data_IF_630380915860
#
_entry.id   IF_630380915860
#
_cell.length_a   1.000
_cell.length_b   1.000
_cell.length_c   1.000
_cell.angle_alpha   90.00
_cell.angle_beta   90.00
_cell.angle_gamma   90.00
#
_symmetry.space_group_name_H-M   'P 1'
#
loop_
_entity.id
_entity.type
_entity.pdbx_description
1 polymer ?
#
# COMPACT_ATOMS: atom_id res chain seq x y z
N UNK A 1 34.73 13.05 9.44
CA UNK A 1 33.30 11.88 8.75
C UNK A 1 33.39 11.90 7.20
N UNK A 2 33.80 10.98 6.39
CA UNK A 2 33.51 11.03 5.16
C UNK A 2 32.50 11.15 5.00
N UNK A 3 32.15 12.45 3.47
CA UNK A 3 30.94 12.37 2.88
C UNK A 3 30.69 11.41 2.08
N UNK A 4 29.75 10.69 2.10
CA UNK A 4 29.23 9.89 1.72
C UNK A 4 28.66 10.39 0.24
N UNK A 5 28.82 9.65 -1.04
CA UNK A 5 28.52 9.81 -2.39
C UNK A 5 27.06 9.92 -2.27
N UNK A 6 25.99 10.50 -2.18
CA UNK A 6 24.53 10.48 -2.26
C UNK A 6 24.27 10.02 -4.10
N UNK A 7 24.12 8.27 -3.88
CA UNK A 7 23.58 8.04 -5.41
C UNK A 7 22.32 8.21 -5.47
N UNK A 8 21.96 9.07 -6.70
CA UNK A 8 20.41 8.78 -7.60
C UNK A 8 20.00 7.25 -7.79
N UNK A 9 20.90 6.68 -8.13
CA UNK A 9 20.50 5.50 -8.46
C UNK A 9 19.74 4.52 -7.31
N UNK A 10 20.56 4.50 -6.25
CA UNK A 10 19.88 4.12 -5.12
C UNK A 10 18.33 4.74 -4.20
N UNK A 11 18.55 5.82 -4.57
CA UNK A 11 17.43 6.79 -4.17
C UNK A 11 16.22 6.47 -4.99
N UNK A 12 16.45 6.61 -6.34
CA UNK A 12 15.51 5.96 -7.97
C UNK A 12 14.54 4.56 -6.85
N UNK A 13 16.19 3.15 -7.06
CA UNK A 13 15.68 2.10 -6.39
C UNK A 13 14.71 1.89 -5.24
N UNK A 14 15.28 2.65 -4.18
CA UNK A 14 14.28 2.42 -3.23
C UNK A 14 12.78 3.49 -3.63
N UNK A 15 12.65 4.48 -4.15
CA UNK A 15 11.60 5.08 -4.51
C UNK A 15 10.33 4.41 -5.28
N UNK A 16 10.81 3.03 -6.17
CA UNK A 16 10.40 2.31 -7.40
C UNK A 16 10.41 1.22 -6.17
N UNK A 17 11.01 0.85 -5.05
CA UNK A 17 10.38 -0.50 -4.05
C UNK A 17 9.02 -0.25 -3.14
N UNK A 18 9.00 1.55 -3.21
CA UNK A 18 8.08 1.89 -2.44
C UNK A 18 6.68 2.02 -3.36
N UNK A 19 6.87 2.52 -4.18
CA UNK A 19 5.81 2.56 -5.08
C UNK A 19 5.01 1.28 -5.08
N UNK A 20 6.20 0.34 -6.05
CA UNK A 20 6.19 -1.26 -6.28
C UNK A 20 4.72 -1.66 -4.96
N UNK A 21 5.21 -1.47 -3.63
CA UNK A 21 4.56 -1.63 -2.17
C UNK A 21 2.94 -1.02 -2.02
N UNK A 22 3.23 -0.02 -3.02
CA UNK A 22 2.01 0.90 -2.52
C UNK A 22 1.14 0.14 -4.31
N UNK A 23 1.88 -0.05 -5.30
CA UNK A 23 0.78 -0.63 -6.29
C UNK A 23 0.65 -1.99 -6.69
N UNK A 24 0.18 -2.75 -5.41
CA UNK A 24 -0.24 -3.86 -5.35
C UNK A 24 -1.38 -4.33 -5.78
N UNK A 25 -2.19 -5.37 -6.08
CA UNK A 25 -2.91 -5.67 -6.71
C UNK A 25 -4.00 -4.93 -6.54
N UNK A 26 -4.61 -4.65 -5.47
CA UNK A 26 -5.47 -3.36 -5.22
C UNK A 26 -5.65 -2.24 -5.99
N UNK A 27 -4.52 -1.70 -6.18
CA UNK A 27 -4.28 -0.53 -6.67
C UNK A 27 -4.61 -0.86 -8.27
N UNK A 28 -4.00 -1.63 -8.75
CA UNK A 28 -4.29 -2.14 -10.52
C UNK A 28 -5.43 -2.50 -10.61
N UNK A 29 -6.42 -2.98 -9.97
CA UNK A 29 -7.68 -2.89 -9.89
C UNK A 29 -8.67 -1.65 -10.31
N UNK A 30 -7.80 -0.49 -9.94
CA UNK A 30 -9.08 1.08 -9.74
C UNK A 30 -9.63 0.75 -8.93
N UNK A 31 -10.18 0.15 -7.81
CA UNK A 31 -11.35 -0.07 -6.91
C UNK A 31 -10.96 1.10 -5.88
N UNK A 32 -9.34 0.92 -5.58
CA UNK A 32 -9.23 1.73 -4.46
C UNK A 32 -9.30 3.64 -4.97
N UNK A 33 -8.50 3.57 -6.22
CA UNK A 33 -8.90 4.88 -6.95
C UNK A 33 -10.16 5.24 -6.87
N UNK A 34 -11.16 4.36 -7.61
CA UNK A 34 -12.68 4.95 -8.02
C UNK A 34 -13.21 5.28 -6.42
N UNK A 35 -12.85 4.59 -5.23
CA UNK A 35 -13.69 4.68 -3.80
C UNK A 35 -13.21 5.76 -3.40
N UNK A 36 -11.92 5.98 -3.36
CA UNK A 36 -11.34 6.91 -2.11
C UNK A 36 -11.35 8.42 -3.06
N UNK A 37 -11.12 8.90 -4.77
CA UNK A 37 -11.14 10.07 -5.18
C UNK A 37 -11.62 10.19 -6.15
N UNK A 38 -11.99 9.19 -7.41
CA UNK A 38 -12.78 9.75 -8.61
C UNK A 38 -14.58 9.52 -7.79
N UNK A 39 -15.13 8.88 -7.28
CA UNK A 39 -16.22 9.28 -6.53
C UNK A 39 -16.57 10.83 -6.02
N UNK A 40 -15.17 11.58 -5.77
CA UNK A 40 -15.74 12.95 -5.49
C UNK A 40 -15.48 13.82 -6.28
N UNK A 41 -15.60 13.21 -7.41
CA UNK A 41 -15.98 14.20 -8.83
C UNK A 41 -14.45 14.68 -9.15
N UNK A 42 -14.69 16.37 -9.79
CA UNK A 42 -13.60 16.94 -10.06
C UNK A 42 -12.38 16.93 -8.83
N UNK A 43 -12.78 17.01 -7.24
CA UNK A 43 -11.68 17.38 -6.53
C UNK A 43 -11.03 16.25 -6.35
N UNK A 44 -11.29 15.28 -6.50
CA UNK A 44 -10.31 13.74 -6.23
C UNK A 44 -8.89 13.64 -6.97
N UNK A 45 -8.98 14.40 -7.88
CA UNK A 45 -7.36 14.10 -8.57
C UNK A 45 -7.04 14.91 -7.14
N UNK A 46 -7.01 16.32 -6.59
CA UNK A 46 -5.77 17.10 -5.76
C UNK A 46 -6.25 16.06 -4.39
N UNK A 47 -7.17 15.08 -4.28
CA UNK A 47 -7.22 14.66 -2.57
C UNK A 47 -6.16 13.70 -2.87
N UNK A 48 -6.16 12.90 -4.12
CA UNK A 48 -5.11 11.80 -4.66
C UNK A 48 -3.61 11.90 -4.71
N UNK A 49 -3.22 13.86 -5.03
CA UNK A 49 -2.23 14.23 -4.83
C UNK A 49 -1.65 14.45 -3.32
N UNK A 50 -2.19 14.93 -2.63
CA UNK A 50 -2.70 15.07 -1.32
C UNK A 50 -1.85 13.78 -0.62
N UNK A 51 -2.99 13.00 -0.80
CA UNK A 51 -2.93 11.82 -0.24
C UNK A 51 -1.10 11.29 -0.38
N UNK A 52 -0.93 11.64 -1.67
CA UNK A 52 0.93 10.81 -1.57
C UNK A 52 1.78 11.66 -0.81
N UNK A 53 1.62 13.17 -0.88
CA UNK A 53 3.16 13.97 -0.49
C UNK A 53 2.57 13.34 1.08
N UNK A 54 1.18 13.46 1.63
CA UNK A 54 1.38 13.21 3.59
C UNK A 54 2.21 11.81 3.34
N UNK A 55 1.75 10.54 2.98
CA UNK A 55 2.66 9.49 2.65
C UNK A 55 4.06 9.48 2.87
N UNK A 56 4.46 10.24 1.30
CA UNK A 56 5.89 10.03 1.47
C UNK A 56 5.97 11.25 2.53
N UNK A 57 6.04 12.31 2.74
CA UNK A 57 6.50 13.05 4.08
C UNK A 57 6.51 12.24 5.04
N UNK A 58 5.14 11.54 5.41
CA UNK A 58 5.38 11.14 6.83
C UNK A 58 6.39 9.35 6.40
N UNK A 59 6.93 9.03 5.66
CA UNK A 59 7.58 8.15 5.15
C UNK A 59 9.05 8.54 5.07
N UNK A 60 9.26 9.76 4.85
CA UNK A 60 10.35 10.39 5.22
C UNK A 60 10.94 10.93 6.48
N UNK A 61 10.12 11.20 7.15
CA UNK A 61 10.30 11.49 8.35
C UNK A 61 10.66 9.65 9.08
N UNK A 62 9.44 8.69 9.13
CA UNK A 62 10.03 7.71 9.72
C UNK A 62 11.35 7.06 9.25
N UNK A 63 11.57 7.21 8.14
CA UNK A 63 13.23 6.79 7.14
C UNK A 63 14.09 7.29 8.15
N UNK A 64 14.17 8.29 8.08
CA UNK A 64 15.08 9.36 8.89
C UNK A 64 15.26 8.70 10.63
N UNK A 65 14.04 8.52 10.94
CA UNK A 65 14.19 8.00 12.66
C UNK A 65 14.64 6.49 12.90
N UNK A 66 14.30 5.73 11.62
CA UNK A 66 15.27 3.79 11.32
C UNK A 66 15.99 4.09 10.96
N UNK A 67 16.99 4.96 10.61
CA UNK A 67 18.15 4.55 10.20
C UNK A 67 19.13 5.97 11.42
N UNK A 68 18.52 7.26 11.50
CA UNK A 68 19.37 7.59 12.57
C UNK A 68 19.33 6.37 13.63
N UNK A 69 17.95 5.88 14.38
CA UNK A 69 18.21 5.23 15.67
C UNK A 69 18.50 4.21 15.63
N UNK A 70 18.80 3.62 14.55
CA UNK A 70 19.45 1.80 14.09
C UNK A 70 18.09 1.09 14.02
N UNK A 71 16.87 1.52 13.88
CA UNK A 71 15.56 0.86 13.90
C UNK A 71 15.98 -0.35 13.36
N UNK A 72 15.52 -1.33 13.62
CA UNK A 72 15.45 -3.49 13.09
C UNK A 72 14.40 -3.92 12.85
N UNK A 73 12.82 -2.83 13.48
CA UNK A 73 12.03 -3.66 13.48
C UNK A 73 10.88 -2.01 13.55
N UNK A 74 9.67 -2.16 13.39
CA UNK A 74 8.38 -1.12 12.92
C UNK A 74 8.32 -0.65 14.34
N UNK A 75 8.35 -1.82 14.91
CA UNK A 75 8.12 -1.78 16.98
C UNK A 75 9.23 -0.86 17.49
N UNK A 76 9.94 -0.96 16.96
CA UNK A 76 11.34 -0.25 17.25
C UNK A 76 11.24 1.50 16.88
N UNK A 77 10.61 1.74 15.50
CA UNK A 77 10.35 2.67 15.25
C UNK A 77 9.55 3.72 15.62
N UNK A 78 8.28 2.65 16.27
CA UNK A 78 6.93 3.50 17.08
C UNK A 78 7.40 3.41 19.10
N UNK A 79 8.54 2.33 19.08
CA UNK A 79 8.48 2.55 20.43
C UNK A 79 10.07 4.20 20.64
N UNK A 80 10.57 4.05 19.70
CA UNK A 80 11.33 5.48 19.87
C UNK A 80 11.06 6.89 18.89
N UNK A 81 9.74 6.83 18.36
CA UNK A 81 8.58 7.97 17.93
C UNK A 81 7.77 8.04 19.21
N UNK A 82 7.71 7.50 20.43
CA UNK A 82 6.70 7.72 21.61
C UNK A 82 7.19 7.61 23.12
N UNK A 83 8.78 7.53 22.41
CA UNK A 83 9.26 7.53 24.05
C UNK A 83 8.78 8.56 24.82
N UNK A 84 9.00 8.78 26.04
CA UNK A 84 9.00 7.83 27.30
C UNK A 84 8.10 6.44 26.72
N UNK A 85 6.77 7.23 26.04
CA UNK A 85 5.49 6.32 26.37
C UNK A 85 5.71 4.92 25.37
N UNK A 86 6.95 4.33 25.56
CA UNK A 86 7.24 2.89 24.65
C UNK A 86 5.96 1.93 24.11
N UNK A 87 5.30 1.36 25.00
CA UNK A 87 3.99 1.12 24.33
C UNK A 87 3.43 0.92 23.80
N UNK A 88 3.30 2.56 23.38
CA UNK A 88 2.11 3.06 22.44
C UNK A 88 2.80 2.19 21.02
N UNK A 89 3.40 1.66 20.77
CA UNK A 89 3.98 0.86 19.82
C UNK A 89 2.85 -0.28 19.53
N UNK A 90 2.42 -0.79 20.45
CA UNK A 90 0.97 -1.70 20.42
C UNK A 90 -0.44 -1.15 19.51
N UNK A 91 -0.03 0.30 19.36
CA UNK A 91 -1.22 1.18 18.72
C UNK A 91 -1.35 0.94 17.01
N UNK A 92 0.27 0.16 16.60
CA UNK A 92 0.43 0.04 15.53
C UNK A 92 0.63 -0.98 15.31
N UNK A 93 0.75 -2.13 16.24
CA UNK A 93 0.12 -3.32 15.99
C UNK A 93 -0.84 -3.91 15.88
N UNK A 94 -1.53 -3.30 16.63
CA UNK A 94 -3.16 -3.45 16.19
C UNK A 94 -3.70 -2.90 15.07
N UNK A 95 -3.41 -1.99 14.07
CA UNK A 95 -3.53 -1.49 13.20
C UNK A 95 -3.19 -2.15 12.05
N UNK A 96 -1.72 -2.84 12.23
CA UNK A 96 -1.06 -3.52 11.46
C UNK A 96 -1.24 -4.65 11.12
N UNK A 97 -1.56 -5.56 12.65
CA UNK A 97 -2.69 -7.15 12.25
C UNK A 97 -3.99 -7.43 11.64
N UNK A 98 -4.73 -6.20 11.98
CA UNK A 98 -6.01 -5.46 11.68
C UNK A 98 -6.03 -5.18 9.90
N UNK A 99 -5.17 -4.70 8.97
CA UNK A 99 -4.91 -3.99 8.25
C UNK A 99 -4.52 -5.51 7.15
N UNK A 100 -3.73 -6.59 7.79
CA UNK A 100 -3.10 -7.90 7.07
C UNK A 100 -4.45 -8.35 6.65
N UNK A 101 -5.19 -8.63 7.63
CA UNK A 101 -6.28 -9.55 7.50
C UNK A 101 -7.61 -8.69 6.14
N UNK A 102 -7.26 -6.99 6.16
CA UNK A 102 -7.74 -7.00 5.31
C UNK A 102 -7.56 -6.78 3.58
N UNK A 103 -5.85 -7.00 4.00
CA UNK A 103 -5.34 -7.01 2.61
C UNK A 103 -5.46 -8.46 1.81
N UNK A 104 -5.59 -9.66 2.82
CA UNK A 104 -5.84 -10.82 2.05
C UNK A 104 -6.93 -10.74 1.86
N UNK A 105 -7.91 -10.15 2.14
CA UNK A 105 -9.45 -10.51 2.24
C UNK A 105 -9.54 -9.66 0.55
N UNK A 106 -8.82 -8.54 0.32
CA UNK A 106 -9.34 -7.99 -0.64
C UNK A 106 -8.22 -8.39 -1.73
N UNK A 107 -7.41 -9.17 -1.54
CA UNK A 107 -6.55 -9.79 -2.83
C UNK A 107 -7.77 -11.38 -3.05
N UNK A 108 -7.89 -11.91 -1.79
CA UNK A 108 -9.10 -12.89 -2.91
C UNK A 108 -10.47 -12.37 -3.25
N UNK A 109 -10.84 -11.53 -2.68
CA UNK A 109 -12.12 -10.46 -3.17
C UNK A 109 -11.80 -9.47 -4.94
N UNK A 110 -10.62 -9.12 -5.20
CA UNK A 110 -10.06 -9.09 -5.89
C UNK A 110 -9.88 -9.80 -7.27
N UNK A 111 -9.13 -10.99 -6.58
CA UNK A 111 -9.07 -11.97 -7.78
C UNK A 111 -10.51 -12.89 -8.19
N UNK A 112 -11.60 -12.93 -7.08
CA UNK A 112 -12.67 -13.40 -7.34
C UNK A 112 -13.59 -12.64 -8.25
N UNK A 113 -13.61 -10.98 -8.09
CA UNK A 113 -14.35 -10.74 -8.88
C UNK A 113 -13.73 -10.38 -10.00
N UNK A 114 -12.40 -10.50 -10.88
CA UNK A 114 -11.67 -10.75 -12.12
C UNK A 114 -12.34 -11.95 -12.54
N UNK A 115 -12.50 -13.53 -11.80
CA UNK A 115 -12.95 -14.50 -12.27
C UNK A 115 -14.43 -14.27 -12.74
N UNK A 116 -14.99 -13.60 -11.74
CA UNK A 116 -16.68 -13.35 -12.14
C UNK A 116 -16.81 -12.60 -13.31
N UNK A 117 -15.81 -11.21 -13.56
CA UNK A 117 -16.28 -10.00 -14.28
C UNK A 117 -16.27 -10.48 -15.76
N UNK A 118 -14.73 -11.36 -16.02
CA UNK A 118 -14.46 -12.29 -16.96
C UNK A 118 -14.76 -13.29 -17.73
N UNK A 119 -14.57 -14.33 -16.85
CA UNK A 119 -15.30 -15.63 -17.04
C UNK A 119 -16.57 -16.17 -16.62
N UNK A 120 -17.74 -15.01 -15.68
CA UNK A 120 -18.33 -15.65 -15.22
C UNK A 120 -18.78 -16.33 -14.44
N UNK A 121 -17.80 -16.73 -13.62
CA UNK A 121 -17.73 -17.58 -12.63
C UNK A 121 -18.22 -17.12 -11.53
N UNK A 122 -18.80 -17.86 -10.80
CA UNK A 122 -19.66 -17.76 -9.00
C UNK A 122 -18.77 -16.75 -8.74
N UNK A 123 -19.11 -15.99 -7.75
CA UNK A 123 -17.96 -15.19 -6.73
C UNK A 123 -17.57 -15.62 -5.80
N UNK A 124 -18.79 -16.50 -4.79
CA UNK A 124 -18.24 -17.00 -3.59
C UNK A 124 -17.52 -18.07 -4.09
N UNK A 125 -17.58 -19.36 -5.41
CA UNK A 125 -16.81 -20.21 -5.89
C UNK A 125 -15.31 -19.57 -6.10
N UNK A 126 -15.16 -18.38 -6.69
CA UNK A 126 -14.12 -18.22 -6.96
C UNK A 126 -13.39 -17.44 -6.11
N UNK A 127 -13.92 -17.03 -4.73
CA UNK A 127 -13.15 -16.79 -3.56
C UNK A 127 -12.79 -17.75 -2.62
N UNK A 128 -13.51 -18.73 -2.65
CA UNK A 128 -13.30 -19.81 -2.07
C UNK A 128 -11.90 -20.80 -2.65
N UNK A 129 -11.75 -20.66 -4.06
CA UNK A 129 -10.70 -21.42 -4.62
C UNK A 129 -9.60 -20.33 -4.72
N UNK A 130 -9.71 -18.91 -4.66
CA UNK A 130 -8.52 -18.18 -4.56
C UNK A 130 -7.96 -18.19 -2.97
N UNK A 131 -8.68 -17.90 -1.82
CA UNK A 131 -8.56 -18.74 -0.88
C UNK A 131 -7.39 -19.83 -0.58
N UNK A 132 -7.70 -21.00 -1.16
CA UNK A 132 -7.39 -22.12 -0.99
C UNK A 132 -5.69 -22.38 -1.92
N UNK A 133 -6.24 -21.52 -2.89
CA UNK A 133 -4.49 -21.20 -3.29
C UNK A 133 -3.58 -20.83 -2.83
N UNK A 134 -3.87 -19.02 -2.33
CA UNK A 134 -3.59 -18.72 -1.46
C UNK A 134 -2.91 -19.81 -0.10
N UNK A 135 -3.96 -20.15 0.43
CA UNK A 135 -3.27 -21.03 1.50
C UNK A 135 -2.40 -22.05 1.26
N UNK A 136 -2.52 -22.84 0.21
CA UNK A 136 -1.43 -24.00 -0.27
C UNK A 136 0.11 -23.00 -0.86
N UNK A 137 -0.55 -22.20 -1.39
CA UNK A 137 0.91 -21.42 -1.84
C UNK A 137 1.56 -20.69 -0.90
N UNK A 138 1.19 -20.05 0.68
CA UNK A 138 1.33 -20.02 2.07
C UNK A 138 2.65 -21.02 2.91
N UNK A 139 1.47 -22.05 2.53
CA UNK A 139 2.40 -23.27 3.39
C UNK A 139 3.59 -24.02 2.59
N UNK A 140 3.10 -24.30 1.37
CA UNK A 140 4.39 -25.34 0.38
C UNK A 140 5.05 -24.30 -1.07
N UNK A 141 4.41 -23.17 -0.73
CA UNK A 141 4.84 -21.87 -2.27
C UNK A 141 5.72 -21.03 -1.37
N UNK A 142 5.50 -20.32 -0.53
CA UNK A 142 5.78 -18.74 -0.13
C UNK A 142 7.04 -18.34 -0.60
N UNK A 143 8.07 -19.23 -1.03
CA UNK A 143 9.39 -18.86 -0.98
C UNK A 143 9.77 -18.89 -2.62
N UNK A 144 8.78 -19.48 -3.58
CA UNK A 144 8.53 -19.32 -5.00
C UNK A 144 8.02 -18.30 -5.37
N UNK A 145 7.02 -17.88 -4.64
CA UNK A 145 5.80 -17.10 -4.71
C UNK A 145 6.84 -15.38 -4.70
N UNK A 146 7.43 -15.14 -3.10
CA UNK A 146 7.90 -14.55 -2.67
C UNK A 146 9.73 -13.98 -3.58
N UNK A 147 9.96 -14.86 -4.52
CA UNK A 147 11.09 -14.95 -5.32
C UNK A 147 10.44 -13.82 -6.70
N UNK A 148 9.12 -14.60 -6.65
CA UNK A 148 8.39 -13.74 -8.32
C UNK A 148 7.45 -12.66 -7.77
N UNK A 149 7.12 -12.50 -6.87
CA UNK A 149 6.63 -11.65 -6.73
C UNK A 149 6.83 -9.98 -7.19
N UNK A 150 7.88 -9.78 -6.90
CA UNK A 150 8.38 -7.95 -7.30
C UNK A 150 8.34 -8.34 -8.76
N UNK A 151 8.73 -9.32 -9.90
CA UNK A 151 8.58 -9.27 -10.79
C UNK A 151 6.84 -9.20 -11.47
N UNK A 152 6.16 -9.98 -10.68
CA UNK A 152 4.34 -9.40 -10.87
C UNK A 152 4.41 -8.42 -10.73
N UNK A 153 4.62 -7.70 -9.64
CA UNK A 153 3.99 -6.20 -9.21
C UNK A 153 4.77 -5.17 -10.29
N UNK A 154 6.35 -5.24 -10.84
CA UNK A 154 6.66 -4.36 -12.01
C UNK A 154 5.18 -5.05 -13.24
N UNK A 155 5.31 -6.13 -13.48
CA UNK A 155 4.47 -6.57 -14.75
C UNK A 155 3.02 -5.79 -14.87
N UNK A 156 2.93 -6.17 -13.65
CA UNK A 156 1.14 -5.42 -13.57
C UNK A 156 1.42 -3.60 -13.11
N UNK A 157 2.14 -3.20 -12.71
CA UNK A 157 2.51 -1.37 -12.82
C UNK A 157 2.86 -1.08 -14.31
N UNK A 158 3.41 -1.82 -15.34
CA UNK A 158 3.79 -1.45 -16.53
C UNK A 158 2.60 -1.72 -17.52
N UNK A 159 2.12 -2.28 -17.25
CA UNK A 159 0.75 -3.10 -17.82
C UNK A 159 -0.38 -1.97 -17.19
N UNK A 160 -0.60 -2.00 -16.00
CA UNK A 160 -1.84 -0.91 -15.97
C UNK A 160 -1.10 0.84 -16.38
N UNK A 161 0.15 1.25 -15.99
CA UNK A 161 0.61 2.33 -17.07
C UNK A 161 0.11 2.55 -18.38
N UNK A 162 0.67 1.46 -18.57
CA UNK A 162 0.19 1.32 -20.47
C UNK A 162 -1.65 1.53 -20.51
N UNK A 163 -2.19 0.59 -19.76
CA UNK A 163 -3.58 0.81 -19.84
C UNK A 163 -4.61 2.70 -19.79
N UNK A 164 -3.57 2.89 -18.17
CA UNK A 164 -3.96 4.17 -18.19
C UNK A 164 -3.77 5.31 -19.41
N UNK A 165 -2.61 5.44 -20.13
CA UNK A 165 -2.10 6.18 -20.94
C UNK A 165 -2.91 6.08 -22.34
N UNK A 166 -3.36 4.95 -22.40
CA UNK A 166 -4.27 4.73 -23.55
C UNK A 166 -5.54 4.61 -23.24
N UNK A 167 -5.84 4.15 -22.33
CA UNK A 167 -7.46 4.98 -21.61
C UNK A 167 -7.92 6.43 -21.44
N UNK A 168 -6.37 7.15 -21.24
CA UNK A 168 -6.68 8.88 -21.75
C UNK A 168 -6.37 9.31 -22.93
N UNK A 169 -5.97 8.19 -23.75
CA UNK A 169 -6.19 9.13 -25.21
C UNK A 169 -7.44 8.73 -25.83
N UNK A 170 -7.68 7.16 -25.82
CA UNK A 170 -9.12 6.96 -25.68
C UNK A 170 -10.50 7.50 -25.56
N UNK A 171 -10.04 7.53 -24.42
CA UNK A 171 -11.57 8.32 -23.22
C UNK A 171 -12.19 9.62 -23.68
N UNK A 172 -13.36 9.95 -23.61
CA UNK A 172 -13.70 10.77 -23.17
C UNK A 172 -13.29 12.04 -22.91
N UNK A 173 -13.79 13.33 -23.33
CA UNK A 173 -13.23 14.76 -23.16
C UNK A 173 -13.05 14.53 -21.58
N UNK A 174 -11.75 14.51 -20.88
CA UNK A 174 -11.58 14.42 -19.47
C UNK A 174 -11.97 16.29 -18.93
N UNK A 175 -11.65 17.36 -19.29
CA UNK A 175 -11.86 18.46 -19.19
C UNK A 175 -13.27 18.62 -19.29
N UNK A 176 -13.67 18.55 -20.16
CA UNK A 176 -15.72 18.45 -20.10
C UNK A 176 -15.84 17.38 -19.07
N UNK A 177 -15.55 16.33 -18.45
CA UNK A 177 -15.98 15.47 -17.44
C UNK A 177 -15.71 16.26 -15.84
N UNK A 178 -14.29 17.33 -15.63
CA UNK A 178 -14.26 18.17 -15.05
C UNK A 178 -15.01 19.38 -15.13
N UNK A 179 -15.19 19.99 -16.00
CA UNK A 179 -15.84 20.95 -15.79
C UNK A 179 -17.60 21.09 -15.53
N UNK A 180 -17.79 19.48 -15.85
CA UNK A 180 -19.26 18.88 -15.83
C UNK A 180 -19.09 18.78 -14.34
N UNK A 181 -18.11 18.29 -13.51
CA UNK A 181 -18.52 17.77 -11.90
C UNK A 181 -18.06 19.11 -11.13
N UNK A 182 -17.37 20.21 -11.77
CA UNK A 182 -17.41 21.60 -11.18
C UNK A 182 -18.46 22.13 -11.36
N UNK A 183 -19.27 22.09 -12.23
CA UNK A 183 -20.45 22.76 -12.53
C UNK A 183 -21.82 21.87 -11.12
N UNK A 184 -21.59 20.74 -11.65
CA UNK A 184 -22.30 19.71 -10.38
C UNK A 184 -22.54 19.96 -9.22
N UNK A 185 -20.86 20.13 -8.58
CA UNK A 185 -20.84 19.69 -7.11
C UNK A 185 -20.03 21.12 -6.21
N UNK A 186 -19.60 21.98 -6.95
CA UNK A 186 -18.96 23.08 -6.82
C UNK A 186 -17.64 22.71 -5.63
N UNK A 187 -17.67 23.66 -4.64
CA UNK A 187 -16.35 22.69 -3.28
C UNK A 187 -17.32 22.18 -2.52
N UNK A 188 -18.41 21.23 -2.29
CA UNK A 188 -19.32 20.87 -2.06
C UNK A 188 -18.11 19.41 -1.20
N UNK A 189 -17.37 18.96 -2.15
CA UNK A 189 -16.87 17.43 -1.94
C UNK A 189 -15.51 17.78 -1.40
N UNK A 190 -15.25 19.39 -1.24
CA UNK A 190 -13.57 19.29 -0.90
C UNK A 190 -13.38 19.29 0.24
N UNK A 191 -14.06 19.29 1.39
CA UNK A 191 -13.84 18.58 2.82
C UNK A 191 -13.62 17.41 3.09
N UNK A 192 -14.44 16.73 2.16
CA UNK A 192 -14.30 15.19 2.00
C UNK A 192 -12.97 14.80 1.58
N UNK A 193 -12.93 15.48 0.31
CA UNK A 193 -11.69 15.25 -0.43
C UNK A 193 -10.51 15.22 0.03
N UNK A 194 -9.95 16.09 1.23
CA UNK A 194 -9.35 16.12 1.87
C UNK A 194 -8.87 15.48 3.09
N UNK A 195 -10.03 15.04 3.39
CA UNK A 195 -10.20 13.82 4.74
C UNK A 195 -9.93 12.27 4.34
N UNK A 196 -10.31 12.16 2.67
CA UNK A 196 -10.17 10.95 2.15
C UNK A 196 -8.67 10.93 1.54
N UNK A 197 -7.97 12.09 1.33
CA UNK A 197 -6.61 12.12 1.05
C UNK A 197 -5.57 11.84 1.94
N UNK A 198 -6.46 12.07 3.31
CA UNK A 198 -5.40 11.82 4.91
C UNK A 198 -5.72 10.79 5.14
N UNK A 199 -6.80 9.76 5.15
CA UNK A 199 -7.24 8.87 5.55
C UNK A 199 -6.28 7.80 4.32
N UNK A 200 -6.38 8.26 3.26
CA UNK A 200 -5.57 7.04 1.90
C UNK A 200 -4.37 7.12 2.46
N UNK A 201 -3.59 8.58 2.91
CA UNK A 201 -2.11 7.64 3.05
C UNK A 201 -1.90 7.03 4.35
N UNK A 202 -2.59 7.37 5.52
CA UNK A 202 -2.68 6.58 6.75
C UNK A 202 -3.25 4.83 6.43
N UNK A 203 -4.12 4.58 5.98
CA UNK A 203 -3.86 3.08 5.97
C UNK A 203 -3.22 2.64 4.62
N UNK A 204 -2.66 2.89 4.16
CA UNK A 204 -1.08 2.75 3.15
C UNK A 204 -0.23 2.41 3.71
N UNK A 205 0.06 3.03 4.85
CA UNK A 205 1.04 2.66 6.16
C UNK A 205 1.24 1.28 6.66
N UNK A 206 0.61 0.43 6.12
CA UNK A 206 0.91 -1.00 5.80
C UNK A 206 1.78 -1.63 5.37
N UNK A 207 1.91 -0.83 4.35
CA UNK A 207 2.97 -1.14 3.20
C UNK A 207 4.39 -0.64 3.48
N UNK A 208 4.77 0.34 4.59
CA UNK A 208 5.88 1.01 5.00
C UNK A 208 6.83 0.36 5.69
N UNK A 209 6.32 -0.47 6.01
CA UNK A 209 7.45 -1.40 7.42
C UNK A 209 8.61 -2.20 6.45
N UNK A 210 7.97 -2.58 5.53
CA UNK A 210 8.88 -3.31 4.30
C UNK A 210 9.76 -2.24 3.16
N UNK A 211 8.94 -1.06 3.02
CA UNK A 211 9.91 0.06 2.38
C UNK A 211 11.19 0.46 3.60
N UNK A 212 10.90 0.58 4.63
CA UNK A 212 11.82 1.43 5.80
C UNK A 212 13.19 0.74 6.44
N UNK A 213 12.40 -1.21 6.05
CA UNK A 213 14.02 -2.20 6.04
C UNK A 213 14.61 -2.11 4.71
N UNK A 214 14.27 -1.98 3.28
CA UNK A 214 14.60 -1.85 2.14
C UNK A 214 15.52 -0.25 2.39
N UNK A 215 14.95 0.74 2.71
CA UNK A 215 15.60 2.14 3.15
C UNK A 215 16.91 2.42 4.13
N UNK A 216 17.52 1.15 4.51
CA UNK A 216 18.71 1.02 5.64
C UNK A 216 19.77 1.69 4.67
N UNK A 217 19.91 1.27 2.90
CA UNK A 217 20.94 2.08 2.03
C UNK A 217 21.18 3.81 2.43
N UNK A 218 20.21 4.23 2.29
CA UNK A 218 19.89 5.26 2.11
C UNK A 218 20.76 6.31 3.76
N UNK A 219 22.35 6.76 3.39
CA UNK A 219 22.85 7.16 4.60
C UNK A 219 23.37 8.00 5.47
N UNK A 220 22.42 9.40 4.34
CA UNK A 220 22.23 10.30 4.50
C UNK A 220 20.77 11.32 4.45
N UNK A 221 20.76 12.06 4.99
CA UNK A 221 18.80 13.03 5.05
C UNK A 221 19.03 13.79 3.88
N UNK A 222 19.84 13.95 3.20
CA UNK A 222 19.76 14.00 1.42
C UNK A 222 19.06 12.62 0.72
N UNK A 223 19.59 11.81 1.05
CA UNK A 223 19.78 10.48 0.54
C UNK A 223 17.83 10.01 0.73
N UNK A 224 17.54 10.19 2.19
CA UNK A 224 16.06 9.79 2.45
C UNK A 224 15.07 10.93 1.94
N UNK A 225 15.57 11.94 1.87
CA UNK A 225 14.69 12.93 0.89
C UNK A 225 14.66 12.47 -0.63
N UNK A 226 15.69 12.24 -1.10
CA UNK A 226 15.82 11.82 -2.49
C UNK A 226 14.77 10.57 -3.01
N UNK A 227 15.53 9.71 -1.95
CA UNK A 227 14.50 8.33 -2.26
C UNK A 227 13.29 8.60 -1.76
N UNK A 228 12.52 9.21 -1.21
CA UNK A 228 11.07 9.57 -0.48
C UNK A 228 10.43 10.81 -1.43
N UNK A 229 11.48 11.52 -2.07
CA UNK A 229 10.84 12.17 -3.31
C UNK A 229 10.62 11.14 -4.49
N UNK A 230 11.47 10.50 -5.27
CA UNK A 230 11.30 9.64 -5.96
C UNK A 230 10.11 8.58 -5.91
N UNK A 231 9.58 8.63 -4.80
CA UNK A 231 8.27 7.41 -4.44
C UNK A 231 7.48 8.67 -4.74
N UNK A 232 7.56 9.54 -3.90
CA UNK A 232 6.40 10.57 -4.26
C UNK A 232 5.71 10.82 -5.77
N UNK A 233 7.22 10.64 -6.73
CA UNK A 233 7.18 11.30 -8.24
C UNK A 233 6.04 9.85 -8.73
N UNK A 234 6.95 8.55 -8.68
CA UNK A 234 6.25 6.79 -9.27
C UNK A 234 4.85 7.33 -9.21
N UNK A 235 4.25 7.56 -7.21
CA UNK A 235 3.03 7.59 -6.61
C UNK A 235 2.08 8.25 -7.49
N UNK A 236 2.75 9.67 -7.62
CA UNK A 236 1.64 10.57 -8.41
C UNK A 236 1.57 10.13 -9.61
N UNK A 237 2.54 10.09 -10.61
CA UNK A 237 2.33 9.76 -11.78
C UNK A 237 1.57 7.85 -11.90
N UNK A 238 1.85 6.86 -11.00
CA UNK A 238 0.73 5.44 -10.60
C UNK A 238 -0.49 6.44 -10.71
N UNK A 239 -0.63 6.78 -9.49
CA UNK A 239 -2.19 7.24 -8.93
C UNK A 239 -2.78 8.10 -9.56
N UNK A 240 -2.16 8.86 -9.95
CA UNK A 240 -2.29 10.36 -10.87
C UNK A 240 -3.44 9.82 -12.42
N UNK A 241 -2.30 9.43 -13.04
CA UNK A 241 -2.96 8.86 -14.08
C UNK A 241 -3.81 8.01 -13.95
N UNK A 242 -3.82 6.65 -12.99
CA UNK A 242 -5.23 5.75 -12.93
C UNK A 242 -6.51 6.75 -12.34
N UNK A 243 -6.18 8.07 -11.40
CA UNK A 243 -7.60 8.69 -10.92
C UNK A 243 -8.01 9.29 -12.50
N UNK A 244 -7.53 10.10 -13.22
CA UNK A 244 -7.09 11.04 -14.72
C UNK A 244 -7.75 10.28 -15.48
N UNK A 245 -7.64 8.56 -16.04
CA UNK A 245 -8.20 7.85 -16.26
C UNK A 245 -9.32 7.37 -16.34
N UNK A 246 -9.68 6.94 -15.03
CA UNK A 246 -10.91 6.72 -14.27
C UNK A 246 -12.13 7.86 -13.99
N UNK A 247 -11.59 9.10 -13.75
CA UNK A 247 -12.30 9.93 -14.09
C UNK A 247 -13.05 10.32 -15.32
N UNK A 248 -12.54 10.55 -16.36
CA UNK A 248 -13.07 10.70 -17.90
C UNK A 248 -14.18 9.37 -18.08
N UNK A 249 -13.65 8.39 -17.33
CA UNK A 249 -14.40 7.10 -17.92
C UNK A 249 -15.30 7.19 -16.79
N UNK A 250 -15.82 7.77 -15.79
CA UNK A 250 -16.99 7.51 -14.71
C UNK A 250 -18.38 7.44 -15.28
N UNK A 251 -18.48 8.41 -15.80
CA UNK A 251 -19.70 7.65 -16.83
C UNK A 251 -20.58 6.51 -17.39
N UNK A 252 -18.83 6.33 -17.72
CA UNK A 252 -18.78 4.49 -18.68
C UNK A 252 -19.36 3.57 -17.52
N UNK A 253 -17.97 3.45 -16.84
CA UNK A 253 -18.05 1.89 -15.49
C UNK A 253 -19.05 2.24 -14.71
N UNK A 254 -19.76 3.50 -13.80
CA UNK A 254 -20.83 3.30 -13.01
C UNK A 254 -22.08 3.24 -13.94
N UNK A 255 -22.47 2.80 -15.00
CA UNK A 255 -23.42 2.49 -15.81
C UNK A 255 -23.26 1.01 -15.89
N UNK A 256 -22.41 0.55 -15.91
CA UNK A 256 -22.14 -0.91 -16.22
C UNK A 256 -22.11 -1.90 -14.64
N UNK A 257 -23.38 -2.84 -14.80
CA UNK A 257 -23.15 -3.80 -13.73
C UNK A 257 -21.77 -4.14 -13.04
N UNK A 258 -21.69 -3.56 -11.75
CA UNK A 258 -20.40 -4.53 -11.22
C UNK A 258 -19.24 -3.51 -11.73
N UNK A 259 -19.29 -2.81 -12.38
CA UNK A 259 -18.65 -2.17 -13.24
C UNK A 259 -17.24 -1.53 -12.20
N UNK A 260 -17.78 -0.35 -11.05
CA UNK A 260 -17.70 0.16 -10.07
C UNK A 260 -16.51 -0.62 -9.68
N UNK A 261 -16.46 -1.99 -9.19
CA UNK A 261 -15.28 -3.15 -8.20
C UNK A 261 -14.24 -3.46 -9.33
N UNK A 262 -14.23 -3.19 -10.43
CA UNK A 262 -12.81 -3.38 -11.18
C UNK A 262 -13.30 -2.34 -12.29
N UNK A 263 -12.92 -1.20 -12.27
CA UNK A 263 -13.14 -0.03 -13.16
C UNK A 263 -12.27 -0.02 -14.26
N UNK A 264 -10.76 -0.24 -13.46
CA UNK A 264 -9.93 -0.38 -15.08
C UNK A 264 -10.24 -1.19 -15.42
N UNK A 265 -10.71 -2.82 -15.31
CA UNK A 265 -11.04 -3.76 -16.16
C UNK A 265 -11.92 -3.49 -17.32
N UNK A 266 -13.27 -2.99 -16.09
CA UNK A 266 -14.33 -2.30 -17.33
C UNK A 266 -14.04 -1.20 -18.08
N UNK A 267 -13.40 -0.18 -18.44
CA UNK A 267 -12.49 0.58 -18.93
C UNK A 267 -12.01 -0.30 -20.24
N UNK A 268 -11.20 -1.50 -19.96
CA UNK A 268 -10.31 -2.08 -20.75
C UNK A 268 -11.06 -3.06 -21.83
N UNK A 269 -12.53 -3.55 -21.15
CA UNK A 269 -12.94 -4.50 -22.23
C UNK A 269 -13.90 -3.67 -22.56
N UNK A 270 -14.03 -2.15 -22.58
CA UNK A 270 -14.54 -0.78 -23.65
C UNK A 270 -13.30 -0.89 -24.63
N UNK A 271 -12.09 -0.99 -24.62
CA UNK A 271 -11.60 -0.12 -25.82
C UNK A 271 -11.03 -1.48 -26.58
N UNK A 272 -12.15 -2.24 -27.24
CA UNK A 272 -11.88 -3.43 -27.93
C UNK A 272 -10.78 -4.04 -28.32
N UNK A 273 -10.09 -4.00 -26.76
CA UNK A 273 -8.24 -5.04 -27.07
C UNK A 273 -8.58 -6.54 -26.46
N UNK A 274 -9.14 -7.38 -26.82
CA UNK A 274 -9.48 -8.55 -25.97
C UNK A 274 -7.90 -8.67 -25.64
N UNK A 275 -6.51 -8.98 -26.40
CA UNK A 275 -5.45 -9.64 -26.07
C UNK A 275 -4.76 -8.71 -24.95
N UNK A 276 -5.36 -7.39 -24.65
CA UNK A 276 -4.64 -6.90 -23.53
C UNK A 276 -5.63 -7.02 -22.79
N UNK A 277 -6.94 -7.37 -22.67
CA UNK A 277 -7.73 -7.98 -21.35
C UNK A 277 -7.52 -8.71 -21.01
N UNK A 278 -6.98 -9.97 -21.82
CA UNK A 278 -6.76 -11.52 -21.50
C UNK A 278 -5.65 -11.31 -20.31
N UNK A 279 -4.28 -10.51 -20.93
CA UNK A 279 -2.96 -10.33 -20.30
C UNK A 279 -3.18 -9.30 -18.88
N UNK A 280 -4.00 -8.82 -18.52
CA UNK A 280 -4.35 -7.57 -18.04
C UNK A 280 -4.96 -8.92 -16.71
N UNK A 281 -5.97 -9.70 -16.82
CA UNK A 281 -6.72 -10.23 -16.06
C UNK A 281 -5.82 -11.76 -15.26
N UNK A 282 -5.04 -12.14 -16.77
CA UNK A 282 -3.64 -13.16 -15.89
C UNK A 282 -2.79 -12.33 -15.05
N UNK A 283 -2.39 -11.46 -15.48
CA UNK A 283 -1.01 -10.52 -14.82
C UNK A 283 -1.75 -10.23 -13.34
N UNK A 284 -3.16 -9.20 -13.15
CA UNK A 284 -4.03 -9.45 -12.21
C UNK A 284 -4.49 -10.45 -10.85
N UNK A 285 -4.50 -11.54 -11.48
CA UNK A 285 -4.91 -12.72 -11.08
C UNK A 285 -3.43 -13.13 -10.16
N UNK A 286 -2.43 -13.48 -11.15
CA UNK A 286 -1.30 -13.59 -10.13
C UNK A 286 -0.77 -12.70 -9.08
N UNK A 287 -0.73 -11.14 -9.43
CA UNK A 287 -0.22 -10.58 -8.57
C UNK A 287 -1.39 -10.40 -7.44
N UNK A 288 -2.44 -10.60 -7.36
CA UNK A 288 -3.34 -11.10 -6.06
C UNK A 288 -2.96 -12.11 -5.54
N UNK A 289 -3.26 -13.28 -5.87
CA UNK A 289 -2.17 -14.57 -5.44
C UNK A 289 -0.88 -14.50 -4.60
N UNK A 290 -0.11 -13.63 -5.55
CA UNK A 290 1.59 -13.56 -4.94
C UNK A 290 1.58 -12.11 -3.95
N UNK A 291 0.62 -11.09 -3.71
CA UNK A 291 0.41 -10.17 -2.58
C UNK A 291 -0.07 -10.89 -1.73
N UNK A 292 -1.19 -11.84 -1.34
CA UNK A 292 -2.39 -12.62 -0.30
C UNK A 292 -1.02 -13.20 0.24
N UNK A 293 -0.27 -14.35 -0.65
CA UNK A 293 0.75 -15.01 -0.09
C UNK A 293 1.62 -14.75 1.09
N UNK A 294 2.51 -13.32 -0.10
CA UNK A 294 3.60 -12.92 0.68
C UNK A 294 2.85 -12.19 1.70
N UNK A 295 1.55 -11.77 2.33
CA UNK A 295 1.34 -10.93 3.14
C UNK A 295 0.96 -12.69 4.39
N UNK A 296 0.61 -13.44 4.13
CA UNK A 296 0.60 -14.12 4.91
C UNK A 296 1.47 -14.67 5.42
N UNK A 297 2.69 -14.73 4.83
CA UNK A 297 3.50 -15.33 4.89
C UNK A 297 4.26 -14.84 6.03
N UNK A 298 4.73 -13.23 5.76
CA UNK A 298 4.92 -12.27 6.53
C UNK A 298 3.95 -12.40 8.09
N UNK A 299 2.81 -12.31 7.81
CA UNK A 299 2.22 -12.70 9.08
C UNK A 299 3.01 -13.90 9.94
N UNK A 300 2.65 -15.00 9.06
CA UNK A 300 2.86 -16.65 9.93
C UNK A 300 4.56 -16.01 10.75
N UNK A 301 5.71 -15.82 10.03
CA UNK A 301 6.34 -15.26 10.48
C UNK A 301 6.61 -14.85 12.00
N UNK A 302 5.97 -13.60 11.66
CA UNK A 302 5.73 -12.69 12.65
C UNK A 302 5.05 -13.59 14.00
N UNK A 303 4.27 -14.50 14.12
CA UNK A 303 3.73 -15.55 15.19
C UNK A 303 4.16 -16.73 15.13
N UNK A 304 5.06 -17.02 14.53
CA UNK A 304 5.53 -18.89 14.93
C UNK A 304 6.29 -18.79 15.81
N UNK A 305 6.91 -17.58 16.81
CA UNK A 305 8.00 -17.91 17.78
C UNK A 305 7.04 -16.80 19.21
N UNK A 306 5.68 -17.10 19.03
CA UNK A 306 5.14 -16.24 19.84
C UNK A 306 4.89 -17.11 21.09
N UNK A 307 5.23 -16.66 21.93
CA UNK A 307 5.13 -17.62 23.49
C UNK A 307 4.27 -17.98 23.77
N UNK A 308 2.64 -17.68 23.38
CA UNK A 308 1.37 -18.61 23.59
C UNK A 308 0.78 -19.66 22.71
N UNK A 309 1.87 -19.85 21.80
CA UNK A 309 1.95 -20.71 20.78
C UNK A 309 2.76 -21.98 20.98
N UNK A 310 3.78 -21.75 22.34
CA UNK A 310 4.77 -22.71 22.74
C UNK A 310 4.13 -24.37 23.01
N UNK A 311 2.75 -24.67 23.00
CA UNK A 311 1.91 -26.04 23.20
C UNK A 311 1.85 -26.44 21.65
N UNK A 312 2.68 -25.98 20.60
CA UNK A 312 2.87 -26.55 19.42
C UNK A 312 4.36 -26.67 19.13
N UNK A 313 4.34 -27.99 19.91
CA UNK A 313 5.92 -28.07 19.10
C UNK A 313 6.57 -28.36 18.06
N UNK A 314 5.97 -28.41 17.20
CA UNK A 314 6.14 -28.60 15.54
C UNK A 314 5.99 -27.70 14.93
N UNK A 315 7.31 -26.70 14.16
CA UNK A 315 7.05 -25.84 13.56
C UNK A 315 6.09 -25.63 12.34
N UNK A 316 6.43 -26.45 11.32
CA UNK A 316 5.53 -26.74 10.22
C UNK A 316 4.26 -26.82 11.02
N UNK A 317 3.60 -27.76 11.89
CA UNK A 317 2.07 -27.47 12.38
C UNK A 317 2.08 -26.54 12.67
N UNK A 318 2.54 -25.49 13.76
CA UNK A 318 2.31 -24.17 14.05
C UNK A 318 2.00 -23.20 12.62
N UNK A 319 3.38 -23.02 11.93
CA UNK A 319 2.75 -22.53 10.74
C UNK A 319 1.43 -22.33 10.12
N UNK A 320 1.05 -23.57 10.01
CA UNK A 320 0.17 -24.03 9.37
C UNK A 320 -1.25 -23.47 9.88
N UNK A 321 -1.04 -23.30 11.32
CA UNK A 321 -2.30 -23.46 12.21
C UNK A 321 -2.45 -21.66 12.21
N UNK A 322 -1.43 -20.98 12.21
CA UNK A 322 -1.98 -19.60 12.15
C UNK A 322 -2.21 -19.39 10.44
N UNK A 323 -1.24 -19.41 9.58
CA UNK A 323 -1.67 -19.43 8.25
C UNK A 323 -3.56 -19.82 7.97
N UNK A 324 -3.67 -21.06 8.39
CA UNK A 324 -5.35 -21.25 8.42
C UNK A 324 -5.95 -20.37 8.94
N UNK A 325 -5.98 -20.03 10.21
CA UNK A 325 -6.26 -19.27 10.79
C UNK A 325 -6.30 -17.58 10.14
N UNK A 326 -5.77 -17.03 9.72
CA UNK A 326 -5.51 -15.90 8.92
C UNK A 326 -6.44 -15.83 7.74
N UNK A 327 -6.14 -17.27 7.26
CA UNK A 327 -6.76 -17.42 6.05
C UNK A 327 -8.71 -18.11 6.22
N UNK A 328 -9.10 -17.95 7.47
CA UNK A 328 -10.45 -18.24 7.38
C UNK A 328 -10.98 -17.06 7.85
N UNK A 329 -10.45 -16.27 8.57
CA UNK A 329 -11.30 -15.03 9.03
C UNK A 329 -10.89 -14.17 7.42
N UNK A 330 -10.17 -14.21 7.01
CA UNK A 330 -9.64 -13.05 5.43
C UNK A 330 -10.68 -13.61 4.60
N UNK A 331 -10.70 -15.08 4.49
CA UNK A 331 -11.82 -15.54 3.49
C UNK A 331 -13.35 -14.86 3.90
N UNK A 332 -13.66 -15.12 5.17
CA UNK A 332 -15.01 -14.67 5.67
C UNK A 332 -15.17 -13.10 5.03
N UNK A 333 -14.64 -12.61 5.63
CA UNK A 333 -14.25 -10.72 5.36
C UNK A 333 -14.53 -10.84 3.93
N UNK A 334 -13.70 -11.52 3.12
CA UNK A 334 -13.61 -11.23 1.34
C UNK A 334 -15.23 -11.43 0.76
N UNK A 335 -16.11 -12.30 1.66
CA UNK A 335 -17.11 -12.24 1.02
C UNK A 335 -18.09 -11.06 1.16
N UNK A 336 -17.35 -9.80 1.74
CA UNK A 336 -18.29 -8.65 2.20
C UNK A 336 -17.84 -8.00 0.69
N UNK A 337 -17.22 -8.39 -0.54
CA UNK A 337 -16.59 -7.76 -1.59
C UNK A 337 -15.79 -6.64 -2.10
N UNK A 338 -14.70 -6.81 -2.56
CA UNK A 338 -13.49 -5.77 -2.68
C UNK A 338 -13.90 -3.54 -2.57
N UNK A 339 -14.83 -3.70 -3.26
CA UNK A 339 -15.12 -2.12 -2.50
C UNK A 339 -15.60 -1.83 -0.93
N UNK A 340 -16.66 -3.29 -0.23
CA UNK A 340 -16.86 -2.70 0.63
C UNK A 340 -15.64 -2.90 1.94
N UNK A 341 -14.59 -3.80 1.55
CA UNK A 341 -13.35 -3.80 2.35
C UNK A 341 -12.24 -2.78 2.14
N UNK A 342 -12.70 -2.34 0.91
CA UNK A 342 -11.50 -0.97 0.38
C UNK A 342 -12.16 0.71 1.54
N UNK A 343 -13.39 0.58 1.34
CA UNK A 343 -14.55 1.55 1.62
C UNK A 343 -14.55 1.77 3.48
N UNK A 344 -14.95 0.03 4.37
CA UNK A 344 -15.19 0.35 5.32
C UNK A 344 -13.82 -0.13 6.15
N UNK A 345 -13.30 -1.06 5.55
CA UNK A 345 -12.09 -2.33 6.31
C UNK A 345 -10.80 -1.15 6.15
N UNK A 346 -10.10 -0.52 5.34
CA UNK A 346 -9.26 -0.10 5.11
C UNK A 346 -9.19 1.50 5.52
N UNK A 347 -10.84 2.20 5.35
CA UNK A 347 -11.47 3.33 5.77
C UNK A 347 -11.23 3.61 7.50
N UNK A 348 -12.09 2.46 8.37
CA UNK A 348 -11.58 2.41 9.51
C UNK A 348 -10.13 2.00 10.51
N UNK A 349 -9.10 1.57 9.40
CA UNK A 349 -8.24 1.53 9.91
C UNK A 349 -7.24 2.60 9.68
N UNK A 350 -7.58 3.48 8.61
CA UNK A 350 -7.06 4.61 8.25
C UNK A 350 -7.37 5.65 9.16
N UNK A 351 -8.80 5.83 10.04
CA UNK A 351 -8.79 6.71 11.28
C UNK A 351 -7.96 6.23 12.03
N UNK A 352 -7.90 5.38 12.53
CA UNK A 352 -6.94 5.09 13.36
C UNK A 352 -5.63 5.13 12.93
N UNK A 353 -4.94 5.18 11.71
CA UNK A 353 -3.44 5.35 11.31
C UNK A 353 -3.50 6.56 11.61
N UNK A 354 -4.35 7.86 10.97
CA UNK A 354 -4.47 8.84 11.32
C UNK A 354 -3.70 9.69 12.71
N UNK A 355 -4.47 9.09 13.89
CA UNK A 355 -4.35 9.13 14.60
C UNK A 355 -2.98 8.74 15.74
N UNK A 356 -2.79 7.64 15.36
CA UNK A 356 -1.68 6.88 15.58
C UNK A 356 -0.41 6.66 14.66
N UNK A 357 -0.38 7.29 13.10
CA UNK A 357 0.96 7.07 12.73
C UNK A 357 1.29 8.38 12.00
N UNK A 358 -0.02 8.91 11.11
CA UNK A 358 0.38 10.55 10.14
C UNK A 358 0.59 11.37 11.02
N UNK A 359 -0.30 12.08 12.21
CA UNK A 359 0.01 12.82 12.84
C UNK A 359 1.14 12.54 13.86
N UNK A 360 1.47 11.91 14.66
CA UNK A 360 2.77 11.46 15.45
C UNK A 360 4.25 11.62 14.84
N UNK A 361 4.22 11.01 12.81
CA UNK A 361 5.76 10.96 12.38
C UNK A 361 5.59 12.40 12.40
N UNK A 362 4.23 13.32 11.42
CA UNK A 362 4.71 14.72 10.73
C UNK A 362 4.72 15.87 12.10
N UNK A 363 4.67 15.19 13.34
CA UNK A 363 4.39 16.03 14.39
C UNK A 363 6.02 15.70 15.74
N UNK A 364 5.71 14.72 16.70
CA UNK A 364 7.06 14.18 16.97
C UNK A 364 8.15 13.67 16.38
N UNK A 365 7.67 13.03 15.45
CA UNK A 365 8.74 12.58 14.32
C UNK A 365 9.85 13.21 13.62
N UNK A 366 8.58 14.41 13.07
CA UNK A 366 9.83 15.68 12.92
C UNK A 366 10.48 16.55 13.78
N UNK A 367 9.84 16.47 14.76
CA UNK A 367 10.60 17.32 15.86
C UNK A 367 11.87 16.69 16.40
N UNK A 368 12.40 15.41 16.33
CA UNK A 368 12.94 14.58 16.94
C UNK A 368 14.11 14.38 16.11
N UNK A 369 13.42 14.43 14.85
CA UNK A 369 14.76 14.41 13.66
C UNK A 369 15.29 15.41 13.35
N UNK A 370 14.55 16.46 13.30
CA UNK A 370 15.14 17.79 13.66
C UNK A 370 16.13 18.17 14.17
N UNK A 371 16.11 17.80 15.89
CA UNK A 371 16.59 18.15 16.98
C UNK A 371 17.86 17.34 17.16
N UNK A 372 17.78 16.33 16.31
CA UNK A 372 18.83 15.13 16.34
C UNK A 372 19.89 15.53 15.45
N UNK A 373 19.41 16.34 13.92
CA UNK A 373 20.19 16.63 13.08
C UNK A 373 20.79 18.26 13.63
N UNK A 374 20.26 18.90 14.17
CA UNK A 374 21.06 19.97 14.23
C UNK A 374 22.33 19.52 14.92
N UNK A 375 22.98 18.51 15.58
CA UNK A 375 24.08 18.15 15.63
C UNK A 375 24.86 17.17 14.84
N UNK A 376 24.32 17.67 13.73
CA UNK A 376 25.27 16.80 12.28
C UNK A 376 25.12 18.07 11.55
N UNK A 377 26.53 18.42 11.30
CA UNK A 377 26.98 19.87 10.59
C UNK A 377 26.75 19.57 8.75
N UNK A 378 26.47 19.04 8.08
CA UNK A 378 26.14 18.93 6.59
C UNK A 378 25.39 17.79 6.33
N UNK A 379 24.52 18.38 5.10
CA UNK A 379 23.26 17.47 5.02
C UNK A 379 23.93 16.06 4.32
N UNK A 380 24.77 16.00 3.41
CA UNK A 380 25.60 15.11 3.14
C UNK A 380 26.81 14.31 3.92
N UNK A 381 26.56 14.21 4.77
CA UNK A 381 27.32 13.42 6.24
C UNK A 381 26.33 11.92 5.99
N UNK A 382 27.35 11.33 6.15
CA UNK A 382 27.02 9.55 6.53
C UNK A 382 26.00 9.90 8.43
N UNK A 383 25.08 8.88 8.59
CA UNK A 383 24.66 8.54 9.73
C UNK A 383 25.50 8.08 10.48
N UNK A 384 26.22 8.38 11.59
CA UNK A 384 26.46 7.70 12.50
C UNK A 384 26.74 6.32 12.99
N UNK A 385 27.57 5.45 13.14
CA UNK A 385 27.23 4.16 13.05
C UNK A 385 26.32 3.67 14.40
N UNK A 386 25.62 2.95 14.69
CA UNK A 386 24.70 2.24 15.67
C UNK A 386 25.18 2.26 16.84
N UNK A 387 26.60 2.16 17.07
CA UNK A 387 27.29 1.83 18.31
C UNK A 387 27.69 2.75 19.15
N UNK A 388 27.08 4.24 18.42
CA UNK A 388 27.86 5.56 19.10
C UNK A 388 26.17 6.16 19.93
N UNK A 389 24.66 5.75 19.65
CA UNK A 389 23.38 5.66 19.83
C UNK A 389 23.19 4.98 21.07
N UNK A 390 23.75 4.62 22.26
CA UNK A 390 22.85 4.23 23.23
C UNK A 390 22.10 5.16 23.69
N UNK A 391 20.89 4.93 23.38
CA UNK A 391 20.20 5.32 24.04
C UNK A 391 19.63 4.61 25.43
N UNK A 392 20.02 5.24 26.77
CA UNK A 392 19.70 4.56 28.07
C UNK A 392 18.02 3.92 28.02
N UNK A 393 18.18 2.82 27.70
CA UNK A 393 16.66 1.74 28.30
C UNK A 393 17.41 2.17 29.81
N UNK A 394 16.54 2.96 30.08
CA UNK A 394 16.16 2.82 31.97
C UNK A 394 15.17 1.88 32.03
N UNK A 395 15.57 0.92 32.38
CA UNK A 395 14.87 -0.34 33.27
C UNK A 395 13.25 -0.24 33.60
#
# INVERSE_FOLDING_TARGET
MNKAKSSWATALSIGFTAFAAHAGGGFATGNQANTNFVSLGWVGIFSAMLAMVLLALSTREAQLLWNTRGCKSYKDLFSVLYHPYDKLHLTFDIFYDIMILMVVASCIAGAASALHQYLGVNYYLGALAVGVVILLLSIFGADLVRMGSSYMGLAILALSLVIYFYGLVKGVNLFGCLKAGFAADGFTNVPKAIFNGVNYAAFQWVTIPGVLACGTVLKTKKDCTRGMNCMLLFNVLGLGLSVLMLTAWSGYFTSVAGGTTLPTLTVLMSLDMNWLVVLYCLVLFLCMISSGVVVVFGFVNRFENARYLGFLKNAPVRRGVIATAIMAVSMFISFAGLTNIVKYGYGYCGYWAIVFVIVPLLTIGYKKNRDYLKGVPEEDEAFPAVSAVTVPMDN
#
